data_IF_053400594336
#
_entry.id   IF_053400594336
#
_cell.length_a   1.000
_cell.length_b   1.000
_cell.length_c   1.000
_cell.angle_alpha   90.00
_cell.angle_beta   90.00
_cell.angle_gamma   90.00
#
_symmetry.space_group_name_H-M   'P 1'
#
loop_
_entity.id
_entity.type
_entity.pdbx_description
1 polymer ?
#
# COMPACT_ATOMS: atom_id res chain seq x y z
N UNK A 1 13.96 2.31 11.94
CA UNK A 1 12.61 2.50 12.21
C UNK A 1 12.25 3.72 10.78
N UNK A 2 11.51 3.83 10.19
CA UNK A 2 10.75 4.34 8.93
C UNK A 2 9.53 5.13 9.73
N UNK A 3 9.58 6.57 9.69
CA UNK A 3 8.70 7.28 10.18
C UNK A 3 7.93 7.83 8.72
N UNK A 4 6.50 7.35 8.47
CA UNK A 4 5.60 7.84 7.52
C UNK A 4 5.40 9.06 6.96
N UNK A 5 5.96 10.27 6.22
CA UNK A 5 5.97 11.31 5.93
C UNK A 5 4.72 12.67 5.85
N UNK A 6 4.55 12.90 7.11
CA UNK A 6 3.63 13.95 7.22
C UNK A 6 3.56 15.08 6.71
N UNK A 7 4.21 14.79 5.52
CA UNK A 7 4.00 15.94 4.17
C UNK A 7 3.07 15.71 3.18
N UNK A 8 3.29 14.48 2.91
CA UNK A 8 1.99 14.06 2.33
C UNK A 8 0.69 14.32 2.91
N UNK A 9 -0.36 14.96 2.29
CA UNK A 9 -1.59 15.52 2.55
C UNK A 9 -2.18 14.25 2.90
N UNK A 10 -2.18 12.69 2.34
CA UNK A 10 -3.25 11.41 2.83
C UNK A 10 -2.60 11.09 4.19
N UNK A 11 -1.03 11.23 4.57
CA UNK A 11 -0.45 10.29 5.42
C UNK A 11 -1.19 11.38 6.94
N UNK A 12 -1.22 12.34 6.53
CA UNK A 12 -1.27 13.61 7.58
C UNK A 12 -2.83 13.49 7.90
N UNK A 13 -3.37 13.36 7.35
CA UNK A 13 -5.18 13.25 7.29
C UNK A 13 -5.22 11.88 8.15
N UNK A 14 -4.65 11.09 7.35
CA UNK A 14 -5.62 9.88 8.44
C UNK A 14 -4.12 9.36 9.40
N UNK A 15 -3.44 9.72 9.77
CA UNK A 15 -2.75 9.42 11.18
C UNK A 15 -3.19 11.23 12.33
N UNK A 16 -3.95 11.70 11.52
CA UNK A 16 -4.63 12.71 12.12
C UNK A 16 -5.74 12.54 12.63
N UNK A 17 -6.46 10.95 12.50
CA UNK A 17 -7.61 11.00 12.78
C UNK A 17 -8.83 11.78 11.53
N UNK A 18 -8.24 12.38 10.99
CA UNK A 18 -9.25 13.15 9.94
C UNK A 18 -10.10 12.25 8.85
N UNK A 19 -11.11 11.40 9.16
CA UNK A 19 -11.44 10.21 8.51
C UNK A 19 -11.59 10.58 7.09
N UNK A 20 -12.73 11.96 7.02
CA UNK A 20 -13.32 12.43 5.58
C UNK A 20 -12.16 13.30 4.56
N UNK A 21 -11.81 13.97 5.15
CA UNK A 21 -10.49 14.38 4.42
C UNK A 21 -9.60 13.00 3.64
N UNK A 22 -8.98 12.45 4.74
CA UNK A 22 -8.34 11.02 4.31
C UNK A 22 -8.88 10.45 3.28
N UNK A 23 -10.60 10.32 2.96
CA UNK A 23 -11.21 9.85 2.18
C UNK A 23 -11.54 10.63 0.99
N UNK A 24 -11.70 11.10 0.97
CA UNK A 24 -11.52 12.62 0.06
C UNK A 24 -10.52 12.48 -0.66
N UNK A 25 -9.51 12.83 -0.30
CA UNK A 25 -7.92 12.67 -0.22
C UNK A 25 -7.53 11.45 -1.31
N UNK A 26 -7.85 10.29 -0.78
CA UNK A 26 -7.91 8.75 -1.31
C UNK A 26 -8.96 8.80 -2.63
N UNK A 27 -9.80 8.82 -2.93
CA UNK A 27 -10.66 8.86 -3.87
C UNK A 27 -10.20 10.08 -4.99
N UNK A 28 -9.71 11.28 -4.77
CA UNK A 28 -9.18 12.15 -5.63
C UNK A 28 -8.22 11.10 -6.46
N UNK A 29 -6.94 10.95 -5.87
CA UNK A 29 -6.10 10.42 -6.41
C UNK A 29 -6.39 8.79 -7.10
N UNK A 30 -7.28 8.00 -6.83
CA UNK A 30 -7.85 6.88 -6.61
C UNK A 30 -8.14 7.22 -8.49
N UNK A 31 -9.04 8.68 -8.84
CA UNK A 31 -9.96 9.16 -9.90
C UNK A 31 -8.59 10.04 -10.99
N UNK A 32 -7.34 10.04 -10.15
CA UNK A 32 -6.44 10.91 -10.93
C UNK A 32 -5.52 9.55 -11.99
N UNK A 33 -5.78 8.37 -10.77
CA UNK A 33 -4.43 7.45 -11.50
C UNK A 33 -5.07 6.36 -12.17
N UNK A 34 -6.59 6.73 -12.11
CA UNK A 34 -7.16 5.36 -13.04
C UNK A 34 -7.54 4.04 -12.37
N UNK A 35 -7.21 4.00 -11.05
CA UNK A 35 -7.59 2.86 -10.16
C UNK A 35 -8.54 3.00 -9.06
N UNK A 36 -9.03 2.25 -8.69
CA UNK A 36 -9.99 2.20 -7.49
C UNK A 36 -9.89 1.01 -6.64
N UNK A 37 -9.87 1.24 -5.08
CA UNK A 37 -9.90 0.00 -3.97
C UNK A 37 -11.18 -0.13 -3.92
N UNK A 38 -11.54 -1.47 -3.73
CA UNK A 38 -12.88 -1.95 -3.64
C UNK A 38 -12.67 -2.67 -2.44
N UNK A 39 -13.95 -2.84 -0.99
CA UNK A 39 -14.37 -3.86 -0.60
C UNK A 39 -14.58 -5.25 -1.06
N UNK A 40 -13.96 -5.83 -1.65
CA UNK A 40 -14.90 -7.42 -1.92
C UNK A 40 -13.85 -8.49 -1.67
N UNK A 41 -15.07 -9.53 -1.34
CA UNK A 41 -14.27 -11.11 -1.18
C UNK A 41 -13.73 -11.63 -2.28
N UNK A 42 -14.26 -11.06 -3.62
CA UNK A 42 -14.48 -12.07 -5.04
C UNK A 42 -12.98 -11.88 -5.42
N UNK A 43 -12.63 -13.12 -5.32
CA UNK A 43 -10.95 -13.26 -6.10
C UNK A 43 -11.23 -13.73 -7.22
N UNK A 44 -10.97 -12.52 -8.19
CA UNK A 44 -11.26 -12.77 -9.74
C UNK A 44 -9.60 -12.51 -10.64
N UNK A 45 -10.02 -13.73 -11.45
CA UNK A 45 -8.69 -14.06 -12.21
C UNK A 45 -7.70 -12.96 -12.58
N UNK A 46 -6.41 -12.76 -12.27
CA UNK A 46 -5.29 -12.45 -12.10
C UNK A 46 -4.89 -11.53 -13.62
N UNK A 47 -5.00 -11.02 -14.32
CA UNK A 47 -4.48 -10.38 -15.65
C UNK A 47 -3.19 -10.76 -15.86
N UNK A 48 -2.83 -11.44 -16.39
CA UNK A 48 -1.22 -12.10 -16.91
C UNK A 48 -0.18 -10.88 -17.56
N UNK A 49 -0.77 -9.19 -17.66
CA UNK A 49 -0.27 -8.33 -17.80
C UNK A 49 -0.40 -7.39 -17.05
N UNK A 50 0.09 -7.21 -16.10
CA UNK A 50 -0.25 -6.50 -14.72
C UNK A 50 0.72 -5.32 -14.48
N UNK A 51 2.47 -5.48 -15.20
CA UNK A 51 2.65 -5.12 -14.67
C UNK A 51 3.67 -3.73 -15.09
N UNK A 52 3.34 -3.48 -16.91
CA UNK A 52 2.51 -1.98 -16.96
C UNK A 52 1.55 -1.06 -16.32
N UNK A 53 0.33 -2.14 -16.40
CA UNK A 53 -0.44 -0.87 -15.48
C UNK A 53 -0.18 -0.41 -14.00
N UNK A 54 0.62 -1.63 -13.15
CA UNK A 54 1.55 -1.06 -12.12
C UNK A 54 2.17 0.15 -12.07
N UNK A 55 3.15 0.07 -12.67
CA UNK A 55 3.88 1.62 -13.81
C UNK A 55 2.97 2.42 -13.84
N UNK A 56 2.21 2.34 -14.41
CA UNK A 56 1.65 3.95 -15.21
C UNK A 56 0.49 4.05 -14.04
N UNK A 57 0.09 3.04 -13.28
CA UNK A 57 -1.31 3.39 -12.04
C UNK A 57 -0.78 3.44 -10.92
N UNK A 58 -0.41 2.76 -10.28
CA UNK A 58 -0.76 2.58 -9.16
C UNK A 58 0.92 2.65 -8.42
N UNK A 59 2.21 3.06 -9.41
CA UNK A 59 3.23 3.15 -8.69
C UNK A 59 3.17 5.27 -8.53
N UNK A 60 1.90 5.49 -9.60
CA UNK A 60 2.51 7.42 -9.69
C UNK A 60 1.00 7.77 -8.29
N UNK A 61 0.44 6.46 -7.71
CA UNK A 61 -0.45 6.49 -6.58
C UNK A 61 0.09 6.09 -5.22
N UNK A 62 0.59 5.17 -5.25
CA UNK A 62 1.59 4.83 -3.81
C UNK A 62 2.57 5.81 -3.85
N UNK A 63 3.78 6.89 -4.78
CA UNK A 63 3.84 8.02 -4.70
C UNK A 63 3.16 9.04 -4.13
N UNK A 64 1.89 9.38 -5.00
CA UNK A 64 1.97 10.61 -4.23
C UNK A 64 0.74 10.53 -2.75
N UNK A 65 0.54 9.40 -2.32
CA UNK A 65 -0.35 8.81 -1.04
C UNK A 65 0.37 8.23 0.10
N UNK A 66 1.20 7.41 -0.35
CA UNK A 66 2.42 6.64 0.56
C UNK A 66 1.29 4.97 1.19
N UNK A 67 0.47 5.08 0.20
CA UNK A 67 -0.06 4.01 0.84
C UNK A 67 0.14 2.79 0.46
N UNK A 68 1.12 2.38 2.32
CA UNK A 68 2.25 1.09 2.06
C UNK A 68 1.26 0.35 2.94
N UNK A 69 0.83 -1.21 2.31
CA UNK A 69 0.24 -2.12 3.64
C UNK A 69 1.18 -3.27 2.95
N UNK A 70 1.20 -4.37 4.34
CA UNK A 70 1.62 -5.47 3.78
C UNK A 70 0.53 -6.46 2.76
N UNK A 71 1.34 -7.38 1.91
CA UNK A 71 0.27 -8.32 1.45
C UNK A 71 -0.44 -9.05 2.12
N UNK A 72 -0.26 -9.04 3.54
CA UNK A 72 -1.06 -9.84 4.37
C UNK A 72 -2.52 -9.02 4.99
N UNK A 73 -1.75 -7.70 5.20
CA UNK A 73 -2.91 -6.87 5.91
C UNK A 73 -3.54 -6.24 4.70
N UNK A 74 -2.90 -6.58 3.15
CA UNK A 74 -4.24 -6.15 2.12
C UNK A 74 -5.01 -6.66 2.01
N UNK A 75 -5.00 -7.88 2.18
CA UNK A 75 -5.88 -9.10 1.96
C UNK A 75 -6.57 -9.22 2.96
N UNK A 76 -6.35 -8.78 4.75
CA UNK A 76 -7.49 -9.15 5.97
C UNK A 76 -8.05 -7.92 5.43
N UNK A 77 -8.00 -6.69 5.21
CA UNK A 77 -8.78 -5.97 4.53
C UNK A 77 -9.41 -6.15 3.87
N UNK A 78 -9.73 -7.43 2.77
CA UNK A 78 -10.76 -7.88 2.09
C UNK A 78 -10.79 -6.23 0.42
N UNK A 79 -9.74 -6.09 0.37
CA UNK A 79 -9.43 -4.67 -0.44
C UNK A 79 -8.96 -5.67 -1.91
N UNK A 80 -10.06 -5.06 -3.08
CA UNK A 80 -9.48 -5.40 -4.51
C UNK A 80 -9.05 -4.00 -5.09
N UNK A 81 -8.34 -4.23 -6.27
CA UNK A 81 -7.63 -3.25 -6.62
C UNK A 81 -8.12 -3.23 -8.28
N UNK A 82 -9.26 -2.57 -8.88
CA UNK A 82 -9.63 -2.35 -10.33
C UNK A 82 -9.05 -1.00 -10.75
N UNK A 83 -8.95 -1.15 -11.92
CA UNK A 83 -8.40 -0.38 -13.22
C UNK A 83 -9.70 0.60 -13.59
N UNK A 84 -9.63 1.46 -13.99
CA UNK A 84 -10.49 1.76 -14.88
C UNK A 84 -11.26 1.42 -15.79
N UNK A 85 -10.44 0.45 -16.34
CA UNK A 85 -11.19 -0.30 -17.45
C UNK A 85 -12.13 -1.45 -16.99
N UNK A 86 -12.35 -1.52 -15.59
CA UNK A 86 -13.50 -2.24 -15.34
C UNK A 86 -12.48 -4.24 -14.40
N UNK A 87 -10.79 -4.14 -14.86
CA UNK A 87 -10.39 -5.19 -14.43
C UNK A 87 -9.76 -5.51 -13.26
N UNK A 88 -9.42 -6.23 -12.94
CA UNK A 88 -9.26 -6.56 -11.11
C UNK A 88 -7.78 -7.29 -11.42
N UNK A 89 -7.00 -5.82 -10.78
CA UNK A 89 -4.99 -6.09 -10.83
C UNK A 89 -5.31 -6.34 -9.14
N UNK A 90 -5.46 -6.81 -8.46
CA UNK A 90 -5.32 -7.80 -7.05
C UNK A 90 -4.10 -8.71 -7.00
N UNK A 91 -3.22 -8.57 -6.72
CA UNK A 91 -1.96 -9.26 -6.57
C UNK A 91 -2.26 -10.70 -5.68
N UNK A 92 -1.85 -11.92 -5.78
CA UNK A 92 -1.74 -12.82 -4.10
C UNK A 92 -0.73 -11.74 -3.32
N UNK A 93 -0.72 -12.50 -2.26
CA UNK A 93 0.32 -11.49 -1.01
C UNK A 93 1.88 -11.59 -1.54
N UNK A 94 2.19 -12.64 -1.75
CA UNK A 94 3.89 -12.16 -2.45
C UNK A 94 4.16 -11.75 -3.22
N UNK A 95 2.96 -11.66 -4.54
CA UNK A 95 3.07 -10.85 -5.74
C UNK A 95 3.00 -9.28 -5.33
N UNK A 96 1.48 -8.76 -4.22
CA UNK A 96 1.96 -7.36 -3.94
C UNK A 96 2.69 -7.15 -3.19
N UNK A 97 3.71 -7.82 -2.26
CA UNK A 97 5.41 -7.61 -1.44
C UNK A 97 5.86 -7.29 -2.83
N UNK A 98 6.17 -7.96 -3.48
CA UNK A 98 7.15 -7.83 -4.74
C UNK A 98 7.07 -6.59 -5.70
N UNK A 99 5.69 -6.21 -5.91
CA UNK A 99 5.35 -5.08 -6.22
C UNK A 99 5.65 -3.91 -5.64
N UNK A 100 5.32 -3.75 -3.97
CA UNK A 100 5.45 -2.52 -3.35
C UNK A 100 7.48 -2.31 -3.16
N UNK A 101 8.18 -3.54 -3.20
CA UNK A 101 9.53 -3.63 -3.05
C UNK A 101 10.17 -2.79 -4.59
N UNK A 102 9.83 -3.65 -5.33
CA UNK A 102 9.94 -2.85 -6.64
C UNK A 102 9.44 -0.94 -6.95
N UNK A 103 8.43 -0.64 -6.54
CA UNK A 103 8.12 0.58 -6.29
C UNK A 103 9.11 0.95 -5.24
N UNK A 104 9.27 0.94 -3.75
CA UNK A 104 9.90 1.30 -3.12
C UNK A 104 11.26 1.23 -3.38
N UNK A 105 11.98 0.58 -3.99
CA UNK A 105 13.11 1.00 -4.29
C UNK A 105 13.38 1.95 -5.91
N UNK A 106 12.44 1.65 -6.36
CA UNK A 106 12.68 3.03 -7.18
C UNK A 106 12.45 4.55 -6.65
N UNK A 107 11.09 4.72 -5.96
CA UNK A 107 9.88 6.31 -5.91
C UNK A 107 10.42 6.19 -4.23
N UNK A 108 10.37 5.53 -3.52
CA UNK A 108 10.44 6.17 -1.88
C UNK A 108 11.78 6.29 -1.76
N UNK A 109 11.74 5.47 -0.34
CA UNK A 109 13.28 5.71 0.56
C UNK A 109 14.13 4.67 0.61
N UNK A 110 15.17 4.52 0.64
CA UNK A 110 16.39 3.36 0.76
C UNK A 110 16.08 2.62 2.02
N UNK A 111 15.99 1.37 2.17
CA UNK A 111 15.71 0.61 2.71
C UNK A 111 16.87 0.87 4.30
N UNK A 112 16.09 0.94 5.43
CA UNK A 112 17.39 0.95 6.81
C UNK A 112 17.81 -0.17 7.00
N UNK A 113 19.19 0.39 7.02
CA UNK A 113 19.98 -1.12 7.83
C UNK A 113 19.55 -1.18 8.86
N UNK A 114 19.78 -2.62 9.63
CA UNK A 114 19.27 -2.97 10.66
C UNK A 114 17.92 -3.55 10.87
N UNK A 115 17.07 -3.56 9.33
CA UNK A 115 16.00 -4.32 9.94
C UNK A 115 16.11 -6.00 9.54
N UNK A 116 15.43 -6.67 10.44
CA UNK A 116 15.48 -8.15 10.80
C UNK A 116 16.30 -8.97 11.61
N UNK A 117 16.31 -9.92 11.90
CA UNK A 117 16.58 -10.73 13.05
C UNK A 117 18.23 -11.32 13.02
N UNK A 118 18.23 -11.67 11.83
CA UNK A 118 19.93 -11.80 12.11
C UNK A 118 20.88 -11.42 11.49
N UNK A 119 22.62 -11.56 11.19
CA UNK A 119 23.44 -11.06 10.62
C UNK A 119 23.14 -10.57 9.32
N UNK A 120 22.97 -11.70 8.48
CA UNK A 120 22.77 -10.70 6.82
C UNK A 120 21.63 -9.55 6.62
N UNK A 121 20.50 -9.59 7.88
CA UNK A 121 19.41 -8.74 7.37
C UNK A 121 19.87 -7.35 8.15
N UNK A 122 21.13 -7.13 8.49
CA UNK A 122 21.67 -5.75 9.00
C UNK A 122 22.40 -5.10 8.10
N UNK A 123 22.51 -5.64 6.66
CA UNK A 123 23.29 -4.92 5.64
C UNK A 123 22.49 -4.29 4.81
N UNK A 124 22.94 -3.29 4.71
CA UNK A 124 22.24 -2.19 3.41
C UNK A 124 21.51 -3.16 2.24
N UNK A 125 20.50 -3.98 2.16
CA UNK A 125 20.07 -4.47 1.05
C UNK A 125 18.91 -3.63 0.01
N UNK A 126 18.82 -3.51 -0.72
CA UNK A 126 17.39 -3.18 -1.51
C UNK A 126 16.09 -3.97 -0.62
N UNK A 127 15.39 -3.01 -0.73
CA UNK A 127 13.88 -3.88 -0.08
C UNK A 127 13.53 -5.25 -1.04
N UNK A 128 12.86 -6.11 -0.33
CA UNK A 128 12.63 -7.79 -1.32
C UNK A 128 11.26 -7.15 -0.54
N UNK A 129 10.36 -8.64 -1.26
CA UNK A 129 9.16 -8.75 -1.10
C UNK A 129 8.76 -9.21 0.30
N UNK A 130 9.48 -9.91 0.90
CA UNK A 130 9.30 -10.35 2.15
C UNK A 130 9.16 -9.31 3.05
N UNK A 131 9.83 -8.09 2.67
CA UNK A 131 9.34 -7.10 3.93
C UNK A 131 8.19 -6.67 4.01
N UNK A 132 7.89 -6.50 2.97
CA UNK A 132 6.06 -6.67 2.31
C UNK A 132 5.43 -7.63 2.77
N UNK A 133 6.12 -8.85 2.80
CA UNK A 133 5.16 -9.49 2.65
C UNK A 133 4.05 -10.12 4.17
N UNK A 134 4.37 -9.69 5.08
CA UNK A 134 3.19 -9.97 6.28
C UNK A 134 3.28 -8.95 7.14
N UNK A 135 2.56 -8.56 8.33
CA UNK A 135 2.57 -7.90 8.90
C UNK A 135 3.47 -7.68 10.06
N UNK A 136 4.17 -8.73 10.15
CA UNK A 136 5.15 -8.72 11.18
C UNK A 136 6.23 -8.02 10.56
N UNK A 137 6.94 -8.44 9.24
CA UNK A 137 8.16 -7.73 8.77
C UNK A 137 8.34 -6.03 8.67
N UNK A 138 6.87 -5.35 8.35
CA UNK A 138 6.45 -4.21 7.75
C UNK A 138 6.51 -3.28 9.27
N UNK A 139 5.56 -3.81 10.15
CA UNK A 139 5.24 -3.25 11.37
C UNK A 139 6.41 -2.97 12.51
N UNK A 140 7.68 -3.63 11.91
CA UNK A 140 9.42 -3.16 12.90
C UNK A 140 9.79 -2.52 11.61
N UNK A 141 9.23 -2.51 10.56
CA UNK A 141 10.34 -1.41 10.39
C UNK A 141 9.37 -0.11 9.89
N UNK A 142 8.06 0.62 9.55
CA UNK A 142 7.51 1.44 9.81
C UNK A 142 7.06 1.86 11.32
N UNK A 143 7.59 2.95 12.23
CA UNK A 143 6.86 3.72 13.31
C UNK A 143 5.18 4.06 13.21
N UNK A 144 4.62 3.51 14.23
CA UNK A 144 2.87 3.64 14.68
C UNK A 144 2.59 2.28 12.99
N UNK A 145 2.71 1.68 12.76
CA UNK A 145 2.30 1.20 11.59
C UNK A 145 0.78 0.58 11.74
N UNK A 146 0.64 -0.14 13.13
CA UNK A 146 -0.77 -1.01 13.78
C UNK A 146 -1.35 -0.02 13.54
N UNK A 147 -1.58 1.51 13.73
CA UNK A 147 -2.17 2.52 13.58
C UNK A 147 -2.82 3.45 12.12
N UNK A 148 -1.62 3.16 11.85
CA UNK A 148 -1.86 3.65 9.97
C UNK A 148 -2.89 2.76 9.73
N UNK A 149 -2.76 1.07 9.89
CA UNK A 149 -3.28 -0.18 9.41
C UNK A 149 -4.77 0.26 9.77
N UNK A 150 -5.04 0.54 11.12
CA UNK A 150 -6.45 0.82 11.41
C UNK A 150 -6.84 1.98 10.57
N UNK A 151 -6.50 2.77 10.55
CA UNK A 151 -7.01 4.10 10.37
C UNK A 151 -6.95 4.04 8.40
N UNK A 152 -6.14 3.11 7.49
CA UNK A 152 -6.72 2.75 6.87
C UNK A 152 -7.54 1.92 6.33
N UNK A 153 -8.30 1.11 7.16
CA UNK A 153 -9.07 0.43 7.79
C UNK A 153 -9.85 0.74 7.58
N UNK A 154 -10.55 1.87 8.32
CA UNK A 154 -11.45 3.58 8.42
C UNK A 154 -11.70 3.63 7.10
N UNK A 155 -10.63 4.59 6.09
CA UNK A 155 -11.41 4.88 5.22
C UNK A 155 -11.35 4.51 3.97
N UNK A 156 -11.40 2.63 4.14
CA UNK A 156 -11.56 2.09 2.85
C UNK A 156 -12.41 1.98 2.76
N UNK A 157 -13.59 1.98 4.20
CA UNK A 157 -15.10 1.35 4.60
C UNK A 157 -15.74 2.67 4.10
N UNK A 158 -15.38 4.02 4.84
CA UNK A 158 -15.85 4.75 4.53
C UNK A 158 -15.82 4.98 2.49
N UNK A 159 -14.86 5.30 2.13
CA UNK A 159 -14.78 5.43 0.76
C UNK A 159 -15.37 4.79 0.11
N UNK A 160 -16.05 3.10 0.60
CA UNK A 160 -16.83 2.18 -0.33
C UNK A 160 -18.21 2.67 0.03
N UNK A 161 -19.02 3.03 1.22
CA UNK A 161 -19.85 3.84 1.38
C UNK A 161 -20.18 5.02 0.52
N UNK A 162 -19.43 5.66 -0.08
CA UNK A 162 -19.36 7.00 -0.51
C UNK A 162 -20.00 6.76 -2.49
N UNK A 163 -20.06 5.72 -2.44
CA UNK A 163 -20.08 5.23 -4.12
C UNK A 163 -21.13 4.02 -4.55
#
# INVERSE_FOLDING_TARGET
MIILDQSIPFVRAALGGSLDEATAILKSAEQRHGLRWTMSSDTLDESNDADAWYQEHLWPFLTETHFVLSGGDLALTGCSLFGADGLNYSPSWRHWGGILAAWANQHWMSRPAGLGSTNWTRASRPWEYLDFYSHDYLSYAIADYDYWLESIGKILRLSNEMT
#
